data_IF_449328262169
#
_entry.id   IF_449328262169
#
_cell.length_a   1.000
_cell.length_b   1.000
_cell.length_c   1.000
_cell.angle_alpha   90.00
_cell.angle_beta   90.00
_cell.angle_gamma   90.00
#
_symmetry.space_group_name_H-M   'P 1'
#
loop_
_entity.id
_entity.type
_entity.pdbx_description
1 polymer ?
#
# COMPACT_ATOMS: atom_id res chain seq x y z
N UNK A 1 22.63 -11.99 -22.31
CA UNK A 1 22.30 -10.39 -21.99
C UNK A 1 20.66 -10.72 -22.10
N UNK A 2 20.47 -10.25 -20.62
CA UNK A 2 19.51 -9.77 -20.05
C UNK A 2 18.59 -8.39 -19.43
N UNK A 3 17.64 -7.71 -20.40
CA UNK A 3 17.81 -6.33 -19.99
C UNK A 3 16.57 -6.07 -19.96
N UNK A 4 16.43 -5.27 -18.49
CA UNK A 4 14.87 -4.93 -18.20
C UNK A 4 15.08 -3.25 -18.81
N UNK A 5 13.73 -2.58 -19.17
CA UNK A 5 13.28 -1.20 -19.12
C UNK A 5 12.53 -1.30 -18.36
N UNK A 6 12.34 -0.03 -17.37
CA UNK A 6 11.86 0.42 -16.30
C UNK A 6 10.89 1.79 -16.95
N UNK A 7 10.79 2.48 -16.77
CA UNK A 7 9.70 3.83 -16.50
C UNK A 7 8.57 4.27 -16.91
N UNK A 8 7.87 5.53 -16.35
CA UNK A 8 6.66 5.45 -16.52
C UNK A 8 6.02 5.16 -18.00
N UNK A 9 4.51 5.47 -18.24
CA UNK A 9 3.69 5.92 -19.65
C UNK A 9 4.39 6.68 -19.97
N UNK A 10 4.66 6.86 -21.98
CA UNK A 10 5.61 8.13 -22.32
C UNK A 10 6.73 8.28 -22.34
N UNK A 11 7.56 7.47 -21.22
CA UNK A 11 9.05 8.01 -21.25
C UNK A 11 9.73 7.53 -22.28
N UNK A 12 9.67 6.50 -22.77
CA UNK A 12 10.08 5.94 -24.28
C UNK A 12 10.77 4.82 -24.22
N UNK A 13 10.44 3.93 -23.35
CA UNK A 13 10.61 2.23 -23.24
C UNK A 13 10.64 1.61 -24.66
N UNK A 14 9.06 2.03 -25.27
CA UNK A 14 9.10 1.23 -26.34
C UNK A 14 10.14 1.52 -27.43
N UNK A 15 10.50 2.29 -28.15
CA UNK A 15 11.32 3.10 -29.08
C UNK A 15 12.70 2.53 -28.64
N UNK A 16 13.03 3.02 -27.33
CA UNK A 16 14.48 2.84 -26.80
C UNK A 16 14.74 1.21 -26.92
N UNK A 17 14.02 0.74 -26.53
CA UNK A 17 13.69 -1.20 -26.26
C UNK A 17 13.87 -1.76 -27.89
N UNK A 18 13.60 -1.19 -28.66
CA UNK A 18 13.36 -1.30 -30.00
C UNK A 18 14.59 -1.12 -30.86
N UNK A 19 15.38 0.04 -30.71
CA UNK A 19 16.74 0.37 -30.67
C UNK A 19 17.88 -0.46 -29.77
N UNK A 20 17.58 -0.74 -28.64
CA UNK A 20 18.91 -1.79 -28.02
C UNK A 20 18.28 -3.29 -28.99
N UNK A 21 17.17 -3.41 -29.32
CA UNK A 21 17.13 -5.23 -29.63
C UNK A 21 17.94 -5.35 -30.91
N UNK A 22 17.70 -3.78 -31.76
CA UNK A 22 18.36 -3.93 -33.38
C UNK A 22 20.23 -4.35 -32.86
N UNK A 23 20.59 -3.18 -32.56
CA UNK A 23 21.84 -2.66 -32.12
C UNK A 23 22.74 -4.29 -30.98
N UNK A 24 22.01 -5.15 -30.18
CA UNK A 24 22.06 -5.81 -29.73
C UNK A 24 22.32 -7.33 -30.30
N UNK A 25 21.57 -7.26 -31.29
CA UNK A 25 20.72 -8.67 -31.85
C UNK A 25 19.99 -9.51 -31.08
N UNK A 26 19.47 -8.74 -30.04
CA UNK A 26 18.25 -9.74 -29.27
C UNK A 26 16.77 -9.12 -29.32
N UNK A 27 16.19 -10.33 -29.10
CA UNK A 27 14.60 -10.00 -28.93
C UNK A 27 14.03 -9.27 -28.30
N UNK A 28 12.76 -8.64 -28.30
CA UNK A 28 12.19 -7.61 -27.57
C UNK A 28 11.51 -8.27 -27.21
N UNK A 29 10.88 -8.57 -25.82
CA UNK A 29 9.36 -9.05 -25.46
C UNK A 29 8.87 -8.40 -24.72
N UNK A 30 7.95 -8.34 -25.57
CA UNK A 30 6.80 -7.86 -24.77
C UNK A 30 5.41 -8.13 -24.16
N UNK A 31 4.70 -8.06 -22.98
CA UNK A 31 3.47 -8.70 -22.77
C UNK A 31 2.57 -9.01 -23.83
N UNK A 32 2.33 -7.58 -24.42
CA UNK A 32 1.34 -7.19 -25.74
C UNK A 32 1.86 -7.78 -26.65
N UNK A 33 2.57 -7.86 -27.65
CA UNK A 33 3.30 -8.50 -28.27
C UNK A 33 2.89 -10.21 -28.23
N UNK A 34 2.96 -10.62 -27.37
CA UNK A 34 3.21 -12.10 -26.81
C UNK A 34 2.02 -12.68 -26.97
N UNK A 35 1.26 -11.78 -26.31
CA UNK A 35 -0.54 -12.10 -25.68
C UNK A 35 -1.06 -12.17 -27.34
N UNK A 36 -0.82 -11.33 -28.18
CA UNK A 36 -1.65 -11.04 -29.51
C UNK A 36 -0.75 -11.92 -30.37
N UNK A 37 0.10 -12.59 -30.45
CA UNK A 37 1.15 -13.44 -30.95
C UNK A 37 0.87 -14.96 -30.39
N UNK A 38 0.37 -15.30 -29.01
CA UNK A 38 -0.37 -16.62 -28.60
C UNK A 38 -1.77 -16.69 -29.60
N UNK A 39 -2.39 -15.58 -29.27
CA UNK A 39 -3.76 -15.79 -29.37
C UNK A 39 -3.94 -15.69 -31.36
N UNK A 40 -3.17 -14.79 -32.06
CA UNK A 40 -3.34 -14.82 -33.42
C UNK A 40 -2.61 -16.69 -33.33
N UNK A 41 -1.76 -17.31 -32.96
CA UNK A 41 -1.32 -18.70 -33.11
C UNK A 41 -2.28 -19.89 -32.72
N UNK A 42 -3.12 -19.19 -31.92
CA UNK A 42 -4.38 -20.52 -31.68
C UNK A 42 -3.92 -21.14 -30.34
N UNK A 43 -2.84 -20.54 -29.81
CA UNK A 43 -1.85 -21.87 -28.41
C UNK A 43 -2.88 -21.70 -27.40
N UNK A 44 -2.65 -22.79 -27.03
CA UNK A 44 -3.69 -23.50 -25.62
C UNK A 44 -3.39 -21.76 -24.61
N UNK A 45 -2.42 -21.67 -24.13
CA UNK A 45 -1.85 -20.48 -23.16
C UNK A 45 -2.94 -18.90 -23.94
N UNK A 46 -3.06 -19.16 -25.16
CA UNK A 46 -3.56 -18.01 -26.23
C UNK A 46 -4.87 -17.62 -26.17
N UNK A 47 -5.07 -18.94 -26.10
CA UNK A 47 -6.87 -18.96 -26.08
C UNK A 47 -7.43 -19.02 -24.65
N UNK A 48 -6.53 -19.25 -23.70
CA UNK A 48 -6.58 -19.26 -22.52
C UNK A 48 -6.69 -17.50 -21.95
N UNK A 49 -5.74 -16.82 -22.36
CA UNK A 49 -5.53 -15.55 -22.54
C UNK A 49 -6.75 -14.60 -22.75
N UNK A 50 -7.01 -14.83 -24.30
CA UNK A 50 -8.08 -14.60 -24.79
C UNK A 50 -9.13 -14.29 -24.09
N UNK A 51 -9.85 -15.53 -23.18
CA UNK A 51 -10.81 -15.27 -22.26
C UNK A 51 -11.23 -14.21 -21.58
N UNK A 52 -10.23 -13.66 -20.97
CA UNK A 52 -9.51 -12.39 -20.25
C UNK A 52 -9.78 -11.47 -21.10
N UNK A 53 -9.18 -11.25 -22.29
CA UNK A 53 -9.13 -9.76 -23.49
C UNK A 53 -10.07 -9.83 -23.76
N UNK A 54 -11.09 -10.35 -23.69
CA UNK A 54 -12.41 -10.38 -24.94
C UNK A 54 -13.45 -10.05 -23.66
N UNK A 55 -12.78 -10.20 -22.50
CA UNK A 55 -13.90 -9.40 -21.74
C UNK A 55 -13.40 -8.05 -20.67
N UNK A 56 -12.16 -8.19 -21.20
CA UNK A 56 -11.43 -6.45 -20.62
C UNK A 56 -10.96 -6.65 -19.13
N UNK A 57 -10.71 -7.95 -19.03
CA UNK A 57 -9.98 -8.39 -17.79
C UNK A 57 -8.47 -8.24 -17.98
N UNK A 58 -7.76 -8.06 -17.00
CA UNK A 58 -6.48 -8.17 -16.66
C UNK A 58 -5.87 -9.61 -16.78
N UNK A 59 -4.77 -10.31 -17.73
CA UNK A 59 -4.68 -11.77 -17.86
C UNK A 59 -4.16 -12.28 -16.73
N UNK A 60 -4.17 -13.35 -16.15
CA UNK A 60 -3.57 -13.58 -14.81
C UNK A 60 -2.18 -13.68 -15.13
N UNK A 61 -1.26 -13.58 -14.31
CA UNK A 61 0.19 -13.69 -13.92
C UNK A 61 1.08 -14.79 -14.15
N UNK A 62 0.18 -16.15 -13.49
CA UNK A 62 0.81 -17.49 -14.16
C UNK A 62 0.69 -17.22 -15.58
N UNK A 63 -0.40 -17.02 -16.81
CA UNK A 63 -0.62 -17.38 -18.20
C UNK A 63 0.88 -16.45 -18.26
N UNK A 64 0.54 -14.78 -18.29
CA UNK A 64 1.58 -14.33 -18.57
C UNK A 64 3.05 -15.05 -18.55
N UNK A 65 3.61 -15.93 -17.01
CA UNK A 65 5.22 -16.00 -17.04
C UNK A 65 4.71 -17.18 -18.18
N UNK A 66 4.19 -18.02 -17.86
CA UNK A 66 4.06 -19.45 -19.36
C UNK A 66 4.27 -18.88 -20.20
N UNK A 67 3.81 -18.19 -20.68
CA UNK A 67 4.25 -17.48 -22.11
C UNK A 67 5.22 -17.01 -22.48
N UNK A 68 6.03 -16.19 -20.99
CA UNK A 68 7.38 -15.87 -21.20
C UNK A 68 8.42 -17.14 -20.85
N UNK A 69 8.06 -18.13 -20.19
CA UNK A 69 8.83 -19.38 -20.48
C UNK A 69 9.18 -19.88 -21.90
N UNK A 70 7.96 -19.57 -22.42
CA UNK A 70 7.87 -20.29 -24.11
C UNK A 70 8.94 -19.30 -24.63
N UNK A 71 8.84 -18.11 -25.06
CA UNK A 71 9.65 -16.74 -25.21
C UNK A 71 11.15 -17.25 -25.34
N UNK A 72 11.42 -17.23 -23.91
CA UNK A 72 12.44 -17.41 -23.43
C UNK A 72 13.04 -18.79 -23.90
N UNK A 73 12.43 -19.88 -23.93
CA UNK A 73 13.05 -20.78 -24.64
C UNK A 73 13.16 -21.15 -26.19
N UNK A 74 13.09 -20.17 -26.70
CA UNK A 74 13.86 -20.03 -28.30
C UNK A 74 14.74 -19.75 -28.68
N UNK A 75 14.99 -20.20 -29.43
CA UNK A 75 17.10 -20.20 -29.70
C UNK A 75 17.10 -18.77 -29.97
N UNK A 76 16.46 -18.06 -30.24
CA UNK A 76 16.89 -16.51 -30.19
C UNK A 76 16.76 -15.98 -29.14
N UNK A 77 16.32 -16.35 -28.03
CA UNK A 77 16.69 -15.90 -26.95
C UNK A 77 17.63 -16.35 -25.96
N UNK A 78 18.31 -17.59 -26.66
CA UNK A 78 19.47 -18.29 -25.58
C UNK A 78 20.38 -17.50 -25.09
N UNK A 79 21.00 -16.32 -26.21
CA UNK A 79 21.67 -15.54 -25.97
C UNK A 79 21.49 -14.02 -25.09
N UNK A 80 20.09 -13.86 -24.46
CA UNK A 80 19.67 -12.55 -23.95
C UNK A 80 18.42 -12.21 -24.38
N UNK A 81 17.56 -11.30 -23.56
CA UNK A 81 16.43 -10.86 -24.22
C UNK A 81 16.11 -9.35 -23.36
N UNK A 82 15.39 -9.02 -24.14
CA UNK A 82 15.31 -7.58 -23.69
C UNK A 82 13.44 -7.51 -23.65
N UNK A 83 13.39 -6.88 -21.84
CA UNK A 83 11.93 -6.66 -21.13
C UNK A 83 11.73 -5.51 -21.37
N UNK A 84 10.22 -5.32 -21.87
CA UNK A 84 9.91 -4.01 -22.36
C UNK A 84 8.31 -4.36 -22.03
N UNK A 85 8.22 -3.67 -20.82
CA UNK A 85 6.22 -3.58 -20.31
C UNK A 85 5.80 -4.77 -19.26
N UNK A 86 7.25 -5.37 -18.85
CA UNK A 86 7.20 -6.66 -17.84
C UNK A 86 8.76 -6.81 -17.18
N UNK A 87 8.74 -7.16 -16.12
CA UNK A 87 7.89 -7.49 -14.85
C UNK A 87 7.44 -6.30 -14.71
N UNK A 88 6.04 -5.52 -14.36
CA UNK A 88 5.30 -4.52 -13.81
C UNK A 88 5.13 -4.11 -11.84
N UNK A 89 5.35 -5.63 -11.42
CA UNK A 89 5.29 -5.98 -10.54
C UNK A 89 6.45 -6.29 -9.37
N UNK A 90 6.63 -6.17 -8.00
CA UNK A 90 7.54 -6.66 -7.35
C UNK A 90 7.45 -8.22 -7.60
N UNK A 91 6.00 -8.85 -7.31
CA UNK A 91 5.65 -10.64 -7.58
C UNK A 91 6.22 -10.96 -9.11
N UNK A 92 6.18 -9.96 -9.91
CA UNK A 92 6.30 -10.26 -11.46
C UNK A 92 8.08 -10.20 -11.45
N UNK A 93 8.83 -9.53 -10.68
CA UNK A 93 10.19 -9.44 -11.00
C UNK A 93 10.91 -10.34 -10.37
N UNK A 94 10.38 -10.88 -9.02
CA UNK A 94 10.93 -12.04 -8.59
C UNK A 94 10.46 -13.27 -9.24
N UNK A 95 9.56 -13.36 -10.38
CA UNK A 95 9.21 -14.89 -10.98
C UNK A 95 9.95 -14.74 -12.09
N UNK A 96 10.42 -13.96 -13.14
CA UNK A 96 11.87 -13.36 -13.83
C UNK A 96 13.13 -13.87 -13.27
N UNK A 97 13.20 -13.78 -12.11
CA UNK A 97 14.61 -13.92 -11.35
C UNK A 97 14.93 -15.55 -11.35
N UNK A 98 13.13 -16.05 -10.84
CA UNK A 98 13.52 -17.65 -10.34
C UNK A 98 13.15 -18.44 -12.23
N UNK A 99 13.00 -17.93 -13.13
CA UNK A 99 12.88 -18.22 -14.37
C UNK A 99 14.26 -18.38 -15.47
N UNK A 100 15.00 -17.24 -14.89
CA UNK A 100 16.33 -16.96 -15.74
C UNK A 100 16.86 -17.98 -14.82
N UNK A 101 17.07 -18.05 -13.20
CA UNK A 101 17.18 -18.83 -12.45
C UNK A 101 18.00 -20.04 -12.68
N UNK A 102 16.91 -20.86 -13.16
CA UNK A 102 16.44 -22.09 -13.55
C UNK A 102 17.01 -22.74 -14.52
N UNK A 103 17.92 -21.67 -15.61
CA UNK A 103 18.23 -21.76 -16.79
C UNK A 103 19.92 -21.49 -17.06
N UNK A 104 20.11 -21.12 -15.12
CA UNK A 104 21.90 -20.62 -14.86
C UNK A 104 21.86 -19.79 -15.53
N UNK A 105 20.89 -18.58 -16.04
CA UNK A 105 20.85 -17.32 -16.72
C UNK A 105 20.37 -16.12 -15.37
N UNK A 106 20.80 -14.87 -15.59
CA UNK A 106 20.09 -13.81 -14.84
C UNK A 106 20.27 -12.63 -15.01
N UNK A 107 19.09 -11.71 -14.78
CA UNK A 107 19.15 -10.42 -15.63
C UNK A 107 20.60 -9.57 -14.81
N UNK A 108 21.03 -8.92 -16.44
CA UNK A 108 22.43 -8.62 -16.09
C UNK A 108 22.18 -7.17 -16.00
N UNK A 109 21.39 -5.98 -16.67
CA UNK A 109 21.12 -5.04 -16.64
C UNK A 109 19.77 -4.40 -16.72
N UNK A 110 19.34 -3.52 -15.80
CA UNK A 110 17.85 -2.34 -15.67
C UNK A 110 18.40 -1.50 -15.99
N UNK A 111 17.20 -0.61 -17.16
CA UNK A 111 17.45 0.40 -17.43
C UNK A 111 16.33 1.22 -17.18
N UNK A 112 16.44 2.11 -16.24
CA UNK A 112 15.34 2.92 -15.75
C UNK A 112 15.26 4.15 -17.14
N UNK A 113 14.07 4.86 -17.70
CA UNK A 113 13.73 5.77 -18.18
C UNK A 113 13.45 6.81 -17.38
N UNK A 114 13.89 7.97 -16.44
CA UNK A 114 13.37 8.39 -15.75
C UNK A 114 12.95 9.95 -16.36
N UNK A 115 11.85 10.40 -16.66
CA UNK A 115 11.52 11.61 -17.43
C UNK A 115 10.76 12.56 -16.26
N UNK A 116 10.61 13.69 -16.84
CA UNK A 116 10.13 14.69 -15.63
C UNK A 116 8.10 14.37 -16.43
N UNK A 117 7.33 14.56 -15.12
CA UNK A 117 5.70 14.31 -15.26
C UNK A 117 5.50 14.96 -16.46
N UNK A 118 5.95 16.64 -16.63
CA UNK A 118 5.29 17.28 -17.52
C UNK A 118 5.68 17.17 -19.19
N UNK A 119 7.08 16.55 -19.30
CA UNK A 119 7.64 16.25 -20.43
C UNK A 119 6.40 14.88 -20.86
N UNK A 120 6.43 13.94 -19.68
CA UNK A 120 6.02 12.55 -20.05
C UNK A 120 4.09 12.91 -20.26
N UNK A 121 3.55 13.98 -20.11
CA UNK A 121 2.24 14.56 -20.35
C UNK A 121 2.68 14.87 -21.83
N UNK A 122 3.09 15.71 -22.14
CA UNK A 122 3.57 16.34 -23.26
C UNK A 122 4.08 14.98 -24.42
N UNK A 123 4.47 14.27 -24.29
CA UNK A 123 4.63 13.44 -25.19
C UNK A 123 3.57 12.69 -25.26
N UNK A 124 2.59 12.09 -24.45
CA UNK A 124 1.28 11.18 -24.22
C UNK A 124 0.12 12.71 -25.28
N UNK A 125 0.36 13.56 -24.56
CA UNK A 125 -0.64 14.52 -25.26
C UNK A 125 -0.05 14.41 -26.97
N UNK A 126 1.14 14.43 -27.36
CA UNK A 126 1.50 14.56 -28.89
C UNK A 126 1.05 13.59 -29.34
N UNK A 127 1.49 12.18 -28.89
CA UNK A 127 1.14 10.93 -29.30
C UNK A 127 -0.46 11.16 -29.97
N UNK A 128 -1.20 11.02 -29.20
CA UNK A 128 -2.80 11.02 -29.64
C UNK A 128 -2.81 12.38 -30.55
N UNK A 129 -2.02 13.40 -31.02
CA UNK A 129 -2.53 14.42 -32.22
C UNK A 129 -1.88 13.45 -33.51
N UNK A 130 -1.12 12.75 -33.72
CA UNK A 130 -0.13 12.17 -34.67
C UNK A 130 0.07 10.61 -35.07
N UNK A 131 -0.09 10.20 -33.48
CA UNK A 131 -0.75 8.55 -34.22
C UNK A 131 -1.94 7.94 -34.00
N UNK A 132 -3.16 8.47 -33.83
CA UNK A 132 -4.73 7.94 -34.31
C UNK A 132 -5.01 7.30 -32.94
N UNK A 133 -4.47 7.30 -31.70
CA UNK A 133 -4.76 6.34 -30.48
C UNK A 133 -6.02 6.67 -29.66
N UNK A 134 -6.85 6.12 -29.69
CA UNK A 134 -8.45 7.02 -28.94
C UNK A 134 -7.96 6.36 -27.88
N UNK A 135 -7.18 5.64 -27.09
CA UNK A 135 -7.44 5.14 -25.94
C UNK A 135 -6.24 6.46 -25.19
N UNK A 136 -5.79 7.29 -25.64
CA UNK A 136 -4.82 8.62 -24.99
C UNK A 136 -5.14 9.97 -24.51
N UNK A 137 -6.68 9.92 -23.53
CA UNK A 137 -7.44 10.80 -23.41
C UNK A 137 -6.47 11.90 -22.33
N UNK A 138 -6.50 13.30 -22.08
CA UNK A 138 -6.08 13.75 -20.72
C UNK A 138 -6.49 12.73 -19.32
N UNK A 139 -7.40 12.12 -19.50
CA UNK A 139 -7.45 11.79 -18.35
C UNK A 139 -7.21 9.80 -18.12
N UNK A 140 -7.21 9.32 -19.22
CA UNK A 140 -6.33 8.13 -19.10
C UNK A 140 -4.94 8.28 -19.12
N UNK A 141 -4.63 9.40 -19.60
CA UNK A 141 -2.71 10.00 -19.04
C UNK A 141 -2.86 10.29 -17.81
N UNK A 142 -3.92 10.62 -17.43
CA UNK A 142 -3.47 11.19 -15.67
C UNK A 142 -3.75 9.76 -15.02
N UNK A 143 -4.97 9.13 -15.13
CA UNK A 143 -4.87 7.64 -14.87
C UNK A 143 -3.89 6.90 -14.66
N UNK A 144 -2.73 6.48 -15.52
CA UNK A 144 -1.80 5.91 -16.06
C UNK A 144 -0.51 6.44 -15.34
N UNK A 145 -0.57 7.59 -15.24
CA UNK A 145 0.72 8.53 -14.33
C UNK A 145 0.11 7.95 -13.21
N UNK A 146 -0.89 7.98 -12.35
CA UNK A 146 -1.60 8.01 -10.86
C UNK A 146 -1.16 5.95 -10.86
N UNK A 147 -1.21 5.70 -11.88
CA UNK A 147 -1.77 4.01 -11.40
C UNK A 147 -0.02 4.01 -11.15
N UNK A 148 0.72 4.59 -12.26
CA UNK A 148 2.37 4.52 -12.11
C UNK A 148 2.52 5.28 -10.77
N UNK A 149 2.39 6.06 -10.48
CA UNK A 149 2.55 6.39 -9.32
C UNK A 149 2.09 5.74 -7.65
N UNK A 150 1.13 5.12 -7.81
CA UNK A 150 0.40 4.68 -6.52
C UNK A 150 1.07 2.88 -6.99
N UNK A 151 1.35 2.44 -7.90
CA UNK A 151 1.66 0.84 -7.69
C UNK A 151 3.18 0.13 -7.03
N UNK A 152 2.71 -0.61 -6.45
CA UNK A 152 4.09 -2.04 -5.91
C UNK A 152 4.96 -2.17 -7.49
N UNK A 153 5.65 -1.33 -7.56
CA UNK A 153 6.91 -1.36 -8.86
C UNK A 153 8.00 -2.70 -7.91
N UNK A 154 8.51 -2.60 -9.30
CA UNK A 154 10.07 -3.41 -9.40
C UNK A 154 10.91 -2.33 -8.95
N UNK A 155 12.16 -2.22 -8.10
CA UNK A 155 12.87 -1.63 -7.36
C UNK A 155 13.59 -0.08 -8.74
N UNK A 156 13.87 0.46 -8.09
CA UNK A 156 14.55 1.50 -8.89
C UNK A 156 16.17 1.74 -8.80
N UNK A 157 16.76 1.51 -9.66
CA UNK A 157 18.13 2.12 -8.99
C UNK A 157 18.53 3.88 -8.99
N UNK A 158 18.36 3.67 -7.49
CA UNK A 158 18.14 5.14 -7.10
C UNK A 158 17.66 5.30 -5.77
N UNK A 159 17.06 3.98 -5.16
CA UNK A 159 17.13 3.27 -4.24
C UNK A 159 18.38 2.76 -3.17
N UNK A 160 19.47 3.41 -3.72
CA UNK A 160 20.88 3.39 -3.20
C UNK A 160 21.29 4.75 -1.87
N UNK A 161 20.51 4.42 -0.81
CA UNK A 161 20.40 5.61 0.23
C UNK A 161 19.58 4.95 1.26
N UNK A 162 18.40 4.05 1.07
CA UNK A 162 17.67 3.38 2.05
C UNK A 162 18.71 2.31 2.41
N UNK A 163 18.82 1.93 3.66
CA UNK A 163 19.36 0.85 4.41
C UNK A 163 17.97 -0.14 4.51
N UNK A 164 18.72 -1.71 3.48
CA UNK A 164 17.56 -2.89 3.46
C UNK A 164 18.13 -3.90 4.49
N UNK A 165 16.75 -4.01 5.52
CA UNK A 165 17.15 -5.20 6.58
C UNK A 165 16.15 -6.53 5.42
N UNK A 166 16.80 -7.59 5.38
CA UNK A 166 16.65 -9.17 4.78
C UNK A 166 15.85 -9.79 6.33
N UNK A 167 14.76 -10.08 5.60
CA UNK A 167 13.87 -11.33 6.58
C UNK A 167 13.18 -12.39 5.65
N UNK A 168 13.13 -13.39 6.79
CA UNK A 168 12.34 -14.31 5.92
C UNK A 168 11.35 -14.54 6.33
N UNK A 169 9.95 -14.41 5.96
CA UNK A 169 8.44 -14.47 6.22
C UNK A 169 8.09 -16.17 7.02
N UNK A 170 7.30 -16.36 7.54
CA UNK A 170 6.75 -17.36 8.28
C UNK A 170 6.44 -18.67 6.81
N UNK A 171 6.59 -18.74 5.67
CA UNK A 171 6.59 -19.35 4.38
C UNK A 171 7.84 -19.21 4.08
N UNK A 172 9.40 -18.80 4.79
CA UNK A 172 10.49 -18.89 4.25
C UNK A 172 10.68 -18.07 2.93
N UNK A 173 9.94 -17.01 2.50
CA UNK A 173 10.16 -15.93 1.31
C UNK A 173 11.19 -14.60 1.67
N UNK A 174 12.03 -14.72 1.03
CA UNK A 174 12.91 -13.26 1.07
C UNK A 174 11.94 -11.98 1.50
N UNK A 175 11.60 -11.51 2.63
CA UNK A 175 11.19 -9.73 2.64
C UNK A 175 12.15 -8.99 2.60
N UNK A 176 11.98 -7.87 2.14
CA UNK A 176 12.80 -6.64 2.03
C UNK A 176 12.53 -5.27 3.01
N UNK A 177 12.65 -5.21 4.15
CA UNK A 177 12.35 -4.68 4.88
C UNK A 177 12.99 -2.73 4.93
N UNK A 178 12.43 -1.94 4.44
CA UNK A 178 12.89 -0.54 4.03
C UNK A 178 13.56 0.16 5.43
N UNK A 179 14.53 0.91 5.44
CA UNK A 179 15.07 1.77 6.41
C UNK A 179 14.78 3.19 6.08
N UNK A 180 14.76 3.51 7.28
CA UNK A 180 14.26 5.65 7.13
C UNK A 180 15.86 6.24 7.34
N UNK A 181 16.21 6.90 7.21
CA UNK A 181 17.27 7.89 6.97
C UNK A 181 16.45 9.02 8.11
N UNK A 182 17.41 9.48 9.22
CA UNK A 182 16.90 10.29 9.90
C UNK A 182 16.17 11.47 9.26
N UNK A 183 16.46 12.19 7.96
CA UNK A 183 15.81 13.04 7.33
C UNK A 183 14.36 12.73 7.01
N UNK A 184 14.60 11.57 6.42
CA UNK A 184 12.65 10.89 6.38
C UNK A 184 12.07 10.44 7.00
N UNK A 185 12.77 10.22 8.37
CA UNK A 185 11.73 10.25 10.06
C UNK A 185 11.35 11.16 9.97
N UNK A 186 12.60 12.76 9.77
CA UNK A 186 11.56 13.94 9.83
C UNK A 186 10.25 14.59 8.86
N UNK A 187 10.56 14.06 7.77
CA UNK A 187 9.43 14.56 6.93
C UNK A 187 8.68 13.80 6.97
N UNK A 188 8.37 12.36 7.18
CA UNK A 188 7.20 11.60 8.46
C UNK A 188 6.69 12.01 9.40
N UNK A 189 7.74 12.62 10.08
CA UNK A 189 7.08 13.24 11.31
C UNK A 189 6.20 14.61 11.35
N UNK A 190 6.68 15.49 10.00
CA UNK A 190 6.17 16.40 9.35
C UNK A 190 4.75 16.18 8.95
N UNK A 191 4.42 15.20 8.07
CA UNK A 191 3.16 14.59 7.72
C UNK A 191 2.27 14.24 8.84
N UNK A 192 3.18 13.54 9.70
CA UNK A 192 2.38 12.99 10.95
C UNK A 192 1.97 14.08 11.62
N UNK A 193 2.48 15.58 11.82
CA UNK A 193 1.93 16.10 12.50
C UNK A 193 0.67 16.73 12.05
N UNK A 194 0.62 16.89 10.50
CA UNK A 194 -0.77 17.33 9.85
C UNK A 194 -1.54 16.46 10.15
N UNK A 195 -1.45 14.82 9.93
CA UNK A 195 -2.10 13.91 10.53
C UNK A 195 -2.70 14.25 11.96
N UNK A 196 -1.87 14.51 12.80
CA UNK A 196 -2.69 14.81 14.24
C UNK A 196 -3.65 15.55 14.39
N UNK A 197 -3.25 16.69 13.47
CA UNK A 197 -3.71 18.10 13.60
C UNK A 197 -5.05 17.67 12.79
N UNK A 198 -4.90 17.26 11.63
CA UNK A 198 -6.31 16.93 11.26
C UNK A 198 -7.48 15.81 12.36
N UNK A 199 -7.04 15.20 12.49
CA UNK A 199 -7.24 14.16 13.30
C UNK A 199 -8.43 15.11 14.91
N UNK A 200 -7.60 16.04 15.08
CA UNK A 200 -8.03 17.21 16.17
C UNK A 200 -9.21 18.26 15.30
N UNK A 201 -8.74 18.62 14.51
CA UNK A 201 -10.01 18.99 13.67
C UNK A 201 -10.98 18.80 13.02
N UNK A 202 -11.14 17.13 13.24
CA UNK A 202 -12.34 16.31 13.02
C UNK A 202 -12.80 16.16 13.99
N UNK A 203 -11.80 16.19 15.16
CA UNK A 203 -12.65 15.60 16.61
C UNK A 203 -13.83 17.00 17.11
N UNK A 204 -13.21 18.54 16.68
CA UNK A 204 -14.12 19.16 17.07
C UNK A 204 -15.93 18.70 16.00
N UNK A 205 -15.79 18.12 15.34
CA UNK A 205 -16.99 18.74 14.15
C UNK A 205 -17.70 17.15 14.71
N UNK A 206 -17.36 16.18 15.51
CA UNK A 206 -17.84 14.88 15.74
C UNK A 206 -19.08 15.30 16.65
N UNK A 207 -20.24 15.63 16.34
CA UNK A 207 -21.10 15.90 17.11
C UNK A 207 -22.83 15.27 16.06
N UNK A 208 -23.64 14.71 16.77
CA UNK A 208 -25.04 14.65 16.56
C UNK A 208 -25.58 15.54 15.43
N UNK A 209 -26.04 14.52 14.40
CA UNK A 209 -26.95 15.64 13.00
C UNK A 209 -25.80 15.91 11.94
N UNK A 210 -24.08 15.74 12.39
CA UNK A 210 -23.47 15.67 10.84
C UNK A 210 -22.85 14.52 10.29
N UNK A 211 -22.55 14.54 8.99
CA UNK A 211 -22.74 13.34 8.25
C UNK A 211 -21.27 12.97 7.77
N UNK A 212 -21.15 11.61 7.77
CA UNK A 212 -19.17 11.47 7.74
C UNK A 212 -18.79 12.06 6.42
N UNK A 213 -19.67 12.33 5.51
CA UNK A 213 -18.76 13.13 3.96
C UNK A 213 -18.38 14.50 4.95
N UNK A 214 -19.21 15.22 5.57
CA UNK A 214 -18.91 16.39 6.18
C UNK A 214 -17.55 16.62 6.72
N UNK A 215 -17.61 15.42 7.60
CA UNK A 215 -16.06 15.53 8.00
C UNK A 215 -15.20 15.40 7.53
N UNK A 216 -14.97 14.53 6.21
CA UNK A 216 -14.00 13.89 5.15
C UNK A 216 -14.03 14.72 4.33
N UNK A 217 -14.85 16.40 4.09
CA UNK A 217 -14.51 17.34 2.99
C UNK A 217 -13.92 18.47 4.63
N UNK A 218 -14.17 18.52 5.65
CA UNK A 218 -12.99 19.52 6.77
C UNK A 218 -11.85 18.75 6.69
N UNK A 219 -11.76 17.39 6.72
CA UNK A 219 -10.41 16.85 6.76
C UNK A 219 -9.54 17.05 5.22
N UNK A 220 -10.10 16.83 4.02
CA UNK A 220 -9.42 17.28 3.10
C UNK A 220 -9.31 18.76 2.90
N UNK A 221 -9.86 19.28 3.07
CA UNK A 221 -9.65 21.36 3.20
C UNK A 221 -8.58 21.47 3.81
N UNK A 222 -8.39 21.11 5.36
CA UNK A 222 -7.29 20.92 6.00
C UNK A 222 -6.12 20.66 5.57
N UNK A 223 -5.99 19.20 5.53
CA UNK A 223 -4.85 18.54 4.42
C UNK A 223 -4.18 19.73 3.35
N UNK A 224 -5.35 19.99 2.47
CA UNK A 224 -4.54 20.96 1.49
C UNK A 224 -4.29 21.60 2.10
N UNK A 225 -4.49 22.86 2.95
CA UNK A 225 -4.26 23.79 3.01
C UNK A 225 -2.81 23.50 3.58
N UNK A 226 -1.88 22.82 4.09
CA UNK A 226 -0.86 22.55 3.91
C UNK A 226 -0.29 22.54 2.51
N UNK A 227 1.02 23.53 2.19
CA UNK A 227 1.66 23.34 0.87
C UNK A 227 2.05 21.60 0.45
N UNK A 228 1.91 20.69 -0.33
CA UNK A 228 2.62 19.80 -0.58
C UNK A 228 2.05 18.51 0.23
N UNK A 229 1.02 18.65 0.77
CA UNK A 229 0.54 17.90 2.05
C UNK A 229 -0.51 17.40 0.61
N UNK A 230 -0.83 15.77 0.76
CA UNK A 230 -2.06 15.29 0.03
C UNK A 230 -2.91 14.34 0.99
N UNK A 231 -4.13 14.01 0.78
CA UNK A 231 -4.93 12.77 1.21
C UNK A 231 -4.43 11.56 0.75
N UNK A 232 -3.64 10.52 1.70
CA UNK A 232 -2.70 9.65 1.31
C UNK A 232 -4.07 8.31 0.85
N UNK A 233 -5.40 8.21 1.27
CA UNK A 233 -7.01 7.12 0.92
C UNK A 233 -7.20 7.89 -0.29
N UNK A 234 -7.41 8.78 -0.66
CA UNK A 234 -7.97 9.21 -1.69
C UNK A 234 -7.41 8.94 -2.99
N UNK A 235 -7.78 7.52 -3.92
CA UNK A 235 -7.40 7.14 -4.97
C UNK A 235 -6.61 5.76 -4.69
N UNK A 236 -5.89 5.59 -3.16
CA UNK A 236 -5.34 4.77 -3.30
C UNK A 236 -6.65 3.23 -3.35
N UNK A 237 -6.15 2.03 -4.16
CA UNK A 237 -6.67 1.33 -4.26
C UNK A 237 -8.14 1.18 -5.29
N UNK A 238 -8.42 2.71 -5.35
CA UNK A 238 -9.56 3.20 -5.46
C UNK A 238 -10.58 3.73 -4.72
N UNK A 239 -9.76 3.39 -3.39
CA UNK A 239 -10.62 4.35 -2.32
C UNK A 239 -11.35 5.86 -2.66
N UNK A 240 -12.35 6.14 -2.37
CA UNK A 240 -12.93 7.03 -2.89
C UNK A 240 -12.59 8.68 -2.19
N UNK A 241 -12.41 8.51 -1.17
CA UNK A 241 -12.58 9.31 0.07
C UNK A 241 -11.23 10.02 0.99
N UNK A 242 -11.21 11.00 1.77
CA UNK A 242 -9.62 11.44 2.15
C UNK A 242 -10.05 10.74 3.60
N UNK A 243 -10.82 10.25 4.33
CA UNK A 243 -10.52 9.32 5.45
C UNK A 243 -11.40 8.11 5.11
N UNK A 244 -11.36 7.46 6.16
CA UNK A 244 -12.17 6.57 6.52
C UNK A 244 -12.81 6.63 7.49
N UNK A 245 -14.37 6.64 7.57
CA UNK A 245 -14.80 7.28 9.00
C UNK A 245 -16.17 5.42 9.25
N UNK A 246 -15.58 4.51 10.20
CA UNK A 246 -16.06 3.59 10.58
C UNK A 246 -17.01 3.79 12.04
N UNK A 247 -18.23 3.48 11.64
CA UNK A 247 -19.27 3.88 12.81
C UNK A 247 -19.50 2.39 13.65
N UNK A 248 -19.57 2.38 14.77
CA UNK A 248 -19.96 0.86 15.60
C UNK A 248 -19.59 -0.40 15.82
N UNK A 249 -20.09 -0.64 14.85
CA UNK A 249 -19.66 -2.45 14.28
C UNK A 249 -18.82 -2.62 13.14
N UNK A 250 -18.86 -0.92 12.74
CA UNK A 250 -17.49 -1.22 11.67
C UNK A 250 -16.13 -1.14 11.88
N UNK A 251 -15.74 -1.82 11.93
CA UNK A 251 -13.45 -2.24 12.01
C UNK A 251 -13.56 -1.02 11.62
N UNK A 252 -13.16 -1.10 10.21
CA UNK A 252 -12.43 -0.03 9.38
C UNK A 252 -13.03 0.37 8.09
N UNK A 253 -12.68 1.23 7.51
CA UNK A 253 -12.44 1.51 5.79
C UNK A 253 -13.82 1.81 5.24
N UNK A 254 -14.89 1.78 6.68
CA UNK A 254 -16.11 2.72 6.93
C UNK A 254 -16.03 4.01 5.08
N UNK A 255 -16.88 4.02 4.04
CA UNK A 255 -16.69 5.06 3.09
C UNK A 255 -17.92 6.26 3.74
N UNK A 256 -16.84 7.19 4.11
CA UNK A 256 -17.26 8.52 4.00
C UNK A 256 -19.35 8.79 2.77
N UNK A 257 -20.37 9.57 3.88
CA UNK A 257 -21.36 9.12 2.60
C UNK A 257 -22.53 10.21 3.49
N UNK A 258 -23.12 11.30 2.48
CA UNK A 258 -24.19 12.12 3.28
C UNK A 258 -24.84 11.89 4.00
N UNK A 259 -25.30 10.35 3.45
CA UNK A 259 -26.64 9.44 4.49
C UNK A 259 -26.25 8.69 5.55
N UNK A 260 -25.01 8.92 5.94
CA UNK A 260 -24.06 8.47 7.05
C UNK A 260 -24.40 9.81 7.72
N UNK A 261 -25.33 9.79 8.69
CA UNK A 261 -25.39 10.74 9.79
C UNK A 261 -24.93 10.35 11.39
N UNK A 262 -24.26 11.14 12.32
CA UNK A 262 -24.03 10.49 13.53
C UNK A 262 -25.05 10.66 13.78
N UNK A 263 -25.38 9.94 15.37
CA UNK A 263 -26.23 9.58 16.75
C UNK A 263 -25.60 9.92 17.77
N UNK A 264 -26.45 10.37 18.34
CA UNK A 264 -26.12 10.81 20.20
C UNK A 264 -26.08 9.13 20.68
N UNK A 265 -24.60 9.04 20.99
CA UNK A 265 -24.31 7.50 21.56
C UNK A 265 -23.61 6.88 20.37
N UNK A 266 -22.81 7.01 19.02
CA UNK A 266 -22.23 6.13 18.18
C UNK A 266 -20.95 6.04 18.51
N UNK A 267 -20.08 5.29 18.22
CA UNK A 267 -18.69 5.70 18.03
C UNK A 267 -18.64 5.68 16.45
N UNK A 268 -17.12 6.52 16.22
CA UNK A 268 -16.78 6.99 15.02
C UNK A 268 -15.54 7.18 14.72
N UNK A 269 -14.99 5.65 14.63
CA UNK A 269 -13.20 6.24 13.71
C UNK A 269 -13.25 6.10 12.89
N UNK A 270 -12.43 7.26 13.12
CA UNK A 270 -11.93 7.98 12.15
C UNK A 270 -10.47 7.57 11.56
N UNK A 271 -10.09 7.50 9.94
CA UNK A 271 -8.37 7.02 10.20
C UNK A 271 -8.15 8.04 8.59
N UNK A 272 -7.11 8.51 8.88
CA UNK A 272 -6.09 9.64 7.85
C UNK A 272 -4.48 9.12 7.88
N UNK A 273 -4.62 9.06 6.42
CA UNK A 273 -3.29 9.44 5.96
C UNK A 273 -2.74 10.68 5.55
N UNK A 274 -1.77 11.18 5.41
CA UNK A 274 -1.26 12.23 4.82
C UNK A 274 0.45 11.89 3.98
N UNK A 275 0.36 12.28 2.75
CA UNK A 275 1.53 12.51 1.74
C UNK A 275 2.08 13.39 2.11
N UNK A 276 3.10 13.68 2.13
CA UNK A 276 4.23 14.74 2.13
C UNK A 276 5.48 14.52 1.25
N UNK A 277 5.85 15.19 0.81
CA UNK A 277 7.46 14.78 0.43
C UNK A 277 7.79 13.84 -0.33
N UNK A 278 7.10 12.95 -0.89
CA UNK A 278 7.54 11.37 -0.98
C UNK A 278 7.60 10.71 0.00
N UNK A 279 6.59 10.80 1.03
CA UNK A 279 6.76 10.11 2.27
C UNK A 279 4.88 10.05 2.43
N UNK A 280 4.60 8.91 3.35
CA UNK A 280 3.48 8.76 4.31
C UNK A 280 3.14 8.74 5.93
N UNK A 281 2.58 9.18 6.28
CA UNK A 281 2.22 8.91 7.79
C UNK A 281 0.69 8.70 8.27
N UNK A 282 0.14 7.80 8.88
CA UNK A 282 -1.50 8.12 9.12
C UNK A 282 -1.69 7.27 10.51
N UNK A 283 -2.66 7.52 10.88
CA UNK A 283 -2.86 7.61 11.77
C UNK A 283 -4.82 7.42 12.39
N UNK A 284 -5.47 6.93 12.96
CA UNK A 284 -6.89 6.40 13.34
C UNK A 284 -6.97 6.74 14.95
N UNK A 285 -7.84 7.30 14.81
CA UNK A 285 -8.46 7.53 16.49
C UNK A 285 -10.38 7.12 16.58
N UNK A 286 -10.63 6.29 17.51
CA UNK A 286 -12.15 6.58 17.69
C UNK A 286 -12.89 7.33 18.77
N UNK A 287 -14.03 8.15 18.25
CA UNK A 287 -14.57 9.30 18.71
C UNK A 287 -15.80 8.83 19.60
N UNK A 288 -16.15 9.03 20.54
CA UNK A 288 -17.76 8.62 21.30
C UNK A 288 -18.60 10.34 20.39
N UNK A 289 -19.55 9.91 19.80
CA UNK A 289 -20.79 11.12 19.68
C UNK A 289 -21.34 11.59 20.78
N UNK A 290 -21.55 12.51 21.56
CA UNK A 290 -22.00 13.07 22.39
C UNK A 290 -21.81 11.93 23.75
N UNK A 291 -23.09 11.33 24.24
CA UNK A 291 -22.35 10.50 25.14
C UNK A 291 -22.87 9.19 24.62
N UNK A 292 -21.86 8.43 24.94
CA UNK A 292 -21.64 7.19 24.55
C UNK A 292 -22.16 6.05 25.55
N UNK A 293 -22.24 4.83 25.65
CA UNK A 293 -22.78 3.95 27.15
C UNK A 293 -21.45 3.38 27.66
N UNK A 294 -21.48 3.20 28.72
CA UNK A 294 -20.08 3.03 29.93
C UNK A 294 -19.41 1.36 29.32
N UNK A 295 -20.02 0.24 28.25
CA UNK A 295 -19.04 -0.20 27.66
C UNK A 295 -18.33 0.16 26.79
N UNK A 296 -18.75 0.92 25.32
CA UNK A 296 -18.54 2.04 24.63
C UNK A 296 -16.99 2.68 25.13
N UNK A 297 -17.43 3.59 26.24
CA UNK A 297 -16.39 4.10 27.07
C UNK A 297 -14.68 3.70 27.36
N UNK A 298 -15.24 2.39 27.96
CA UNK A 298 -14.42 1.35 27.82
C UNK A 298 -13.65 0.49 27.12
N UNK A 299 -14.18 0.09 26.11
CA UNK A 299 -13.80 -0.06 24.39
C UNK A 299 -12.54 0.72 24.38
N UNK A 300 -13.17 1.53 24.05
CA UNK A 300 -12.34 3.27 23.54
C UNK A 300 -11.16 3.19 24.77
N UNK A 301 -11.33 3.48 25.92
CA UNK A 301 -10.18 2.69 26.65
C UNK A 301 -9.03 1.46 26.83
N UNK A 302 -9.57 0.62 26.30
CA UNK A 302 -8.73 -0.52 26.11
C UNK A 302 -7.83 -0.51 25.36
N UNK A 303 -8.88 -0.14 23.65
CA UNK A 303 -7.81 -0.12 23.01
C UNK A 303 -7.18 0.83 22.71
N UNK A 304 -6.96 2.30 23.24
CA UNK A 304 -5.92 3.13 23.68
C UNK A 304 -4.70 2.69 24.78
N UNK A 305 -5.16 1.72 25.59
CA UNK A 305 -4.28 1.07 26.46
C UNK A 305 -3.77 -0.06 25.25
N UNK A 306 -4.30 -0.81 24.46
CA UNK A 306 -3.73 -2.52 23.84
C UNK A 306 -2.41 -1.09 22.94
N UNK A 307 -2.87 -0.46 22.28
CA UNK A 307 -2.15 0.77 21.12
C UNK A 307 -0.71 1.11 22.24
N UNK A 308 -0.62 1.71 23.09
CA UNK A 308 -0.11 2.19 23.87
C UNK A 308 0.92 0.68 24.28
N UNK A 309 0.26 -0.33 24.61
CA UNK A 309 1.40 -1.02 25.18
C UNK A 309 1.75 -1.83 23.66
N UNK A 310 1.49 -1.89 23.00
CA UNK A 310 2.20 -2.16 21.64
C UNK A 310 3.60 -1.48 20.97
N UNK A 311 2.92 0.19 21.10
CA UNK A 311 4.09 0.86 20.92
C UNK A 311 5.29 1.11 22.19
N UNK A 312 5.20 0.23 22.80
CA UNK A 312 6.27 0.57 23.69
C UNK A 312 6.93 -0.33 23.46
N UNK A 313 6.43 -1.84 23.16
CA UNK A 313 7.51 -3.02 22.38
C UNK A 313 8.34 -2.34 21.17
N UNK A 314 7.70 -1.46 20.34
CA UNK A 314 8.69 -0.97 18.88
C UNK A 314 9.93 -0.54 19.43
N UNK A 315 10.89 -1.49 20.02
CA UNK A 315 12.26 -1.09 20.44
C UNK A 315 12.92 -1.86 19.57
N UNK A 316 14.26 -1.47 19.17
CA UNK A 316 15.10 -2.16 18.60
C UNK A 316 15.62 -2.82 19.56
N UNK A 317 15.49 -4.31 18.86
CA UNK A 317 15.96 -5.91 19.54
C UNK A 317 14.98 -6.67 19.22
N UNK A 318 13.53 -5.76 19.97
CA UNK A 318 12.46 -7.13 20.01
C UNK A 318 11.93 -7.48 18.58
N UNK A 319 10.87 -7.57 18.65
CA UNK A 319 10.21 -8.58 17.10
C UNK A 319 8.81 -7.92 16.97
N UNK A 320 8.32 -7.91 15.72
CA UNK A 320 6.68 -7.66 15.71
C UNK A 320 6.00 -8.67 16.47
N UNK A 321 6.38 -9.44 16.64
CA UNK A 321 5.85 -10.80 17.57
C UNK A 321 5.30 -10.03 18.57
N UNK A 322 6.40 -9.14 19.39
CA UNK A 322 6.05 -8.90 20.95
C UNK A 322 5.23 -7.51 21.11
N UNK A 323 5.10 -6.69 19.82
CA UNK A 323 3.95 -5.75 19.45
C UNK A 323 2.47 -6.15 19.56
N UNK A 324 2.61 -7.35 18.57
CA UNK A 324 1.10 -8.36 18.19
C UNK A 324 0.57 -8.90 20.09
N UNK A 325 1.87 -9.28 20.66
CA UNK A 325 1.38 -9.52 21.73
C UNK A 325 1.00 -8.92 23.25
N UNK A 326 1.33 -8.03 23.11
CA UNK A 326 1.17 -7.17 24.21
C UNK A 326 -0.26 -6.27 24.13
N UNK A 327 -0.91 -5.86 22.93
CA UNK A 327 -1.59 -5.62 22.30
C UNK A 327 -2.56 -6.64 22.66
N UNK A 328 -2.20 -8.10 22.31
CA UNK A 328 -3.57 -8.89 22.77
C UNK A 328 -3.88 -9.24 24.18
N UNK A 329 -2.49 -9.16 24.48
CA UNK A 329 -2.72 -8.90 26.37
C UNK A 329 -3.66 -8.24 27.01
N UNK A 330 -3.73 -7.21 26.37
CA UNK A 330 -4.53 -5.86 27.40
C UNK A 330 -5.81 -5.84 26.69
N UNK A 331 -5.91 -5.92 25.52
CA UNK A 331 -7.27 -6.58 25.13
C UNK A 331 -8.11 -7.39 25.17
N UNK A 332 -7.79 -8.58 25.53
CA UNK A 332 -7.94 -10.21 25.87
C UNK A 332 -8.17 -10.21 26.98
N UNK A 333 -6.98 -9.37 27.75
CA UNK A 333 -7.11 -9.56 29.62
C UNK A 333 -8.11 -8.25 29.67
N UNK A 334 -8.72 -7.54 28.92
CA UNK A 334 -9.85 -7.23 29.73
C UNK A 334 -11.17 -7.89 28.92
N UNK A 335 -11.06 -8.33 28.41
CA UNK A 335 -12.15 -9.79 27.67
C UNK A 335 -13.24 -9.18 26.65
N UNK A 336 -12.23 -8.59 25.90
CA UNK A 336 -12.16 -8.17 24.72
C UNK A 336 -11.15 -8.89 23.51
N UNK A 337 -11.79 -8.69 21.95
CA UNK A 337 -10.85 -9.95 20.89
C UNK A 337 -10.45 -8.76 20.21
N UNK A 338 -9.29 -9.31 18.95
CA UNK A 338 -8.72 -8.48 18.58
C UNK A 338 -8.64 -9.37 17.09
N UNK A 339 -8.99 -8.06 16.42
CA UNK A 339 -9.29 -8.99 14.64
C UNK A 339 -7.92 -9.64 14.44
N UNK A 340 -7.94 -10.31 13.31
CA UNK A 340 -6.66 -11.42 12.91
C UNK A 340 -6.26 -11.22 11.31
N UNK A 341 -7.24 -10.69 10.69
CA UNK A 341 -7.34 -11.10 9.34
C UNK A 341 -6.53 -9.39 8.68
N UNK A 342 -6.58 -8.49 9.15
CA UNK A 342 -6.11 -7.21 8.98
C UNK A 342 -5.32 -6.30 10.13
N UNK A 343 -4.25 -5.65 9.49
CA UNK A 343 -2.90 -5.98 10.92
C UNK A 343 -2.33 -4.78 10.29
N UNK A 344 -1.36 -3.75 11.46
CA UNK A 344 -0.54 -3.05 11.09
C UNK A 344 0.39 -3.17 9.80
N UNK A 345 1.17 -2.59 9.14
CA UNK A 345 2.27 -2.66 8.34
C UNK A 345 3.51 -1.96 8.17
N UNK A 346 4.46 -1.86 8.09
CA UNK A 346 5.31 -0.70 6.97
C UNK A 346 5.02 0.18 6.17
N UNK A 347 5.50 1.16 6.86
CA UNK A 347 4.64 2.81 6.12
C UNK A 347 6.43 3.62 5.83
N UNK A 348 5.95 4.08 4.88
CA UNK A 348 7.43 5.06 4.56
C UNK A 348 7.01 5.61 2.96
N UNK A 349 7.63 5.26 2.23
CA UNK A 349 7.34 5.84 0.38
C UNK A 349 6.40 5.48 -0.32
N UNK A 350 6.25 3.96 0.24
CA UNK A 350 4.62 3.33 0.06
C UNK A 350 3.97 3.29 1.25
N UNK A 351 2.50 3.44 0.79
CA UNK A 351 1.65 3.77 1.95
C UNK A 351 1.69 1.97 2.68
N UNK A 352 1.25 0.97 2.20
CA UNK A 352 1.39 -0.21 2.66
C UNK A 352 3.11 -0.64 2.01
N UNK A 353 4.01 -0.57 3.42
CA UNK A 353 5.28 -1.29 3.08
C UNK A 353 5.24 -3.15 3.90
N UNK A 354 6.57 -3.79 3.90
CA UNK A 354 7.22 -4.79 4.94
C UNK A 354 7.48 -3.96 5.85
N UNK A 355 7.30 -4.89 7.24
CA UNK A 355 6.54 -5.86 7.21
C UNK A 355 5.03 -5.87 7.97
N UNK A 356 4.55 -6.75 7.76
CA UNK A 356 3.25 -6.71 8.76
C UNK A 356 3.58 -6.35 10.03
N UNK A 357 2.18 -6.10 10.41
CA UNK A 357 2.54 -5.79 11.72
C UNK A 357 1.32 -6.47 12.64
N UNK A 358 1.29 -7.34 12.96
CA UNK A 358 -0.46 -8.24 13.87
C UNK A 358 -1.02 -7.68 15.11
N UNK A 359 -1.58 -7.41 15.07
CA UNK A 359 -1.86 -6.95 16.83
C UNK A 359 -2.26 -8.36 17.64
N UNK A 360 -1.74 -9.55 17.33
CA UNK A 360 -1.60 -10.41 18.12
C UNK A 360 -0.31 -11.24 17.66
N UNK A 361 -0.15 -12.07 18.67
CA UNK A 361 1.06 -13.12 18.59
C UNK A 361 2.10 -13.91 19.37
N UNK A 362 3.51 -14.16 19.29
CA UNK A 362 3.59 -14.74 20.35
C UNK A 362 5.43 -13.56 20.77
N UNK A 363 5.39 -13.67 21.46
CA UNK A 363 6.77 -13.15 21.91
C UNK A 363 7.76 -13.94 21.15
N UNK A 364 9.21 -12.40 20.63
CA UNK A 364 10.48 -12.88 20.15
C UNK A 364 9.92 -13.89 18.60
N UNK A 365 8.67 -13.73 17.78
CA UNK A 365 8.44 -14.01 16.93
C UNK A 365 8.48 -12.94 15.71
N UNK A 366 8.59 -13.28 14.41
CA UNK A 366 8.46 -12.48 13.21
C UNK A 366 9.45 -11.52 13.10
N UNK A 367 9.50 -10.09 12.25
CA UNK A 367 10.97 -9.57 11.71
C UNK A 367 11.16 -8.99 13.21
N UNK A 368 12.36 -8.83 13.52
CA UNK A 368 13.65 -8.21 14.49
C UNK A 368 13.39 -6.81 14.11
N UNK A 369 13.19 -5.91 15.13
CA UNK A 369 12.71 -4.37 14.81
C UNK A 369 13.99 -4.00 15.08
N UNK A 370 14.37 -3.04 14.12
CA UNK A 370 15.84 -2.39 13.85
C UNK A 370 15.91 -0.88 13.90
N UNK A 371 16.34 0.10 14.05
CA UNK A 371 16.58 1.43 14.37
C UNK A 371 15.93 2.10 12.40
N UNK A 372 15.40 2.64 12.37
CA UNK A 372 15.25 3.43 11.56
C UNK A 372 13.79 2.67 10.69
N UNK A 373 13.36 1.53 11.56
CA UNK A 373 12.38 1.46 10.41
C UNK A 373 10.90 1.87 10.92
N UNK A 374 9.80 2.07 10.02
CA UNK A 374 9.09 3.01 10.57
C UNK A 374 7.94 1.66 10.14
N UNK A 375 6.95 2.00 11.44
CA UNK A 375 5.53 0.80 11.45
C UNK A 375 4.31 1.84 11.76
N UNK A 376 2.99 1.17 11.12
CA UNK A 376 1.67 1.65 11.79
C UNK A 376 1.47 0.73 12.53
N UNK A 377 1.32 0.53 13.94
CA UNK A 377 0.36 -0.43 14.91
C UNK A 377 -0.91 0.10 15.05
N UNK A 378 -2.02 -0.83 14.70
CA UNK A 378 -3.33 -0.15 14.43
C UNK A 378 -4.06 -1.24 15.30
N UNK A 379 -4.06 -1.70 16.37
CA UNK A 379 -5.24 -2.34 17.12
C UNK A 379 -6.72 -1.89 16.81
N UNK A 380 -7.57 -2.94 16.35
CA UNK A 380 -8.39 -3.15 16.01
C UNK A 380 -9.31 -3.71 16.92
N UNK A 381 -9.74 -3.85 17.92
CA UNK A 381 -10.82 -4.40 18.96
C UNK A 381 -12.20 -4.31 19.23
N UNK A 382 -12.46 -5.62 19.09
CA UNK A 382 -13.87 -5.79 19.14
C UNK A 382 -14.51 -6.02 20.74
N UNK A 383 -15.89 -5.89 20.65
CA UNK A 383 -17.01 -6.04 21.71
C UNK A 383 -16.89 -7.58 21.84
N UNK A 384 -17.88 -8.28 21.11
CA UNK A 384 -17.54 -9.42 21.01
C UNK A 384 -16.40 -10.41 20.10
N UNK A 385 -17.07 -11.41 18.76
CA UNK A 385 -15.97 -12.27 18.27
C UNK A 385 -14.84 -11.53 17.22
N UNK A 386 -13.90 -12.16 17.12
CA UNK A 386 -13.08 -11.40 16.23
C UNK A 386 -12.91 -11.30 14.93
N UNK A 387 -14.32 -12.11 14.82
CA UNK A 387 -14.49 -12.54 13.16
C UNK A 387 -15.07 -11.25 12.67
N UNK A 388 -14.54 -10.95 11.23
CA UNK A 388 -14.97 -10.14 10.38
C UNK A 388 -15.55 -10.48 8.83
N UNK A 389 -16.75 -9.29 8.39
CA UNK A 389 -16.84 -9.90 6.90
C UNK A 389 -16.49 -8.13 6.37
N UNK A 390 -16.03 -7.94 5.27
CA UNK A 390 -16.13 -6.74 4.60
C UNK A 390 -17.90 -7.06 3.69
N UNK A 391 -18.95 -5.70 3.25
CA UNK A 391 -19.43 -5.41 2.77
C UNK A 391 -19.56 -5.22 1.61
N UNK A 392 -20.39 -5.26 0.49
CA UNK A 392 -20.55 -5.20 -0.88
C UNK A 392 -19.92 -4.02 -1.73
N UNK A 393 -19.97 -3.09 -0.78
CA UNK A 393 -18.93 -2.01 -1.25
C UNK A 393 -17.65 -2.04 -1.50
N UNK A 394 -17.28 -3.58 -0.85
CA UNK A 394 -16.15 -3.93 -1.17
C UNK A 394 -14.89 -3.34 -0.11
N UNK A 395 -14.84 -2.63 0.92
CA UNK A 395 -14.10 -2.01 1.49
C UNK A 395 -14.81 -1.78 2.85
N UNK A 396 -15.95 -1.51 3.33
CA UNK A 396 -16.28 -1.32 5.24
C UNK A 396 -16.18 -2.58 5.42
N UNK A 397 -15.21 -3.06 6.40
CA UNK A 397 -15.20 -4.04 7.45
C UNK A 397 -15.95 -4.30 8.41
N UNK A 398 -17.06 -4.97 8.94
CA UNK A 398 -17.60 -5.08 10.05
C UNK A 398 -17.40 -6.27 10.87
N UNK A 399 -17.89 -6.13 11.97
CA UNK A 399 -17.71 -7.59 12.87
C UNK A 399 -18.65 -8.41 12.36
N UNK A 400 -18.49 -9.46 12.84
CA UNK A 400 -19.47 -10.80 12.28
C UNK A 400 -20.59 -10.88 13.13
N UNK A 401 -20.54 -10.70 14.47
CA UNK A 401 -21.49 -10.82 15.15
C UNK A 401 -22.31 -9.20 15.15
N UNK A 402 -22.11 -8.14 14.65
CA UNK A 402 -22.83 -6.86 14.95
C UNK A 402 -22.31 -6.17 16.14
N UNK A 403 -21.07 -6.78 16.85
CA UNK A 403 -20.99 -5.78 18.02
C UNK A 403 -20.23 -4.67 18.11
N UNK A 404 -19.88 -3.41 19.13
CA UNK A 404 -19.05 -2.64 18.76
C UNK A 404 -17.24 -2.62 18.46
N UNK A 405 -16.41 -2.05 17.10
CA UNK A 405 -15.70 -2.04 17.73
C UNK A 405 -14.83 -0.91 17.57
N UNK A 406 -13.60 -0.70 17.90
CA UNK A 406 -12.48 0.20 17.92
C UNK A 406 -11.36 -0.04 17.80
N UNK A 407 -10.93 1.53 16.60
CA UNK A 407 -9.50 1.53 16.06
C UNK A 407 -8.86 2.75 16.57
N UNK A 408 -7.62 2.53 16.85
CA UNK A 408 -6.81 3.85 17.48
C UNK A 408 -5.35 3.07 16.47
N UNK A 409 -4.38 4.27 16.31
CA UNK A 409 -3.49 3.79 15.45
C UNK A 409 -2.01 4.93 15.23
N UNK A 410 -1.18 4.72 15.64
CA UNK A 410 0.34 5.23 15.34
C UNK A 410 1.21 5.13 14.21
N UNK A 411 1.53 5.79 13.25
CA UNK A 411 3.01 5.62 12.54
C UNK A 411 3.87 6.06 13.62
N UNK A 412 5.21 5.04 14.12
CA UNK A 412 5.94 4.72 14.87
C UNK A 412 7.03 4.27 14.21
N UNK A 413 8.34 5.39 14.36
CA UNK A 413 9.58 5.23 14.40
C UNK A 413 10.29 4.55 15.07
N UNK A 414 11.00 2.95 15.29
CA UNK A 414 11.66 2.54 15.83
C UNK A 414 13.00 3.61 16.35
N UNK A 415 13.69 3.80 17.68
CA UNK A 415 14.82 4.41 18.09
C UNK A 415 15.95 3.44 17.82
N UNK A 416 16.85 4.13 17.97
CA UNK A 416 18.16 3.51 18.27
C UNK A 416 18.09 2.43 19.69
N UNK A 417 19.29 1.55 19.66
CA UNK A 417 19.46 0.94 21.06
C UNK A 417 19.36 1.76 22.15
N UNK A 418 18.01 0.91 23.43
CA UNK A 418 18.15 1.90 24.26
C UNK A 418 17.23 2.93 24.50
N UNK A 419 17.05 3.34 23.11
CA UNK A 419 16.21 4.63 22.89
C UNK A 419 14.43 3.99 23.12
N UNK A 420 13.14 4.96 22.93
CA UNK A 420 12.04 4.59 23.43
C UNK A 420 11.62 4.94 21.83
N UNK A 421 10.59 4.23 21.37
CA UNK A 421 10.04 4.49 20.06
C UNK A 421 9.63 5.90 19.88
N UNK A 422 9.40 6.35 19.03
CA UNK A 422 8.98 7.67 18.46
C UNK A 422 7.89 7.87 17.83
N UNK A 423 7.02 8.29 18.44
CA UNK A 423 5.73 8.48 17.62
C UNK A 423 5.49 9.81 16.63
N UNK A 424 5.09 9.24 15.36
CA UNK A 424 5.22 10.46 14.74
C UNK A 424 3.69 10.94 14.33
N UNK A 425 2.35 10.32 14.73
CA UNK A 425 1.53 10.96 14.61
C UNK A 425 0.82 11.18 16.09
N UNK A 426 1.73 12.23 17.21
CA UNK A 426 1.28 12.77 18.09
C UNK A 426 0.86 14.37 17.84
N UNK A 427 0.19 15.12 18.21
CA UNK A 427 -0.13 16.50 18.93
C UNK A 427 0.98 16.86 19.54
N UNK A 428 1.71 17.75 19.00
CA UNK A 428 2.75 18.82 19.19
C UNK A 428 2.39 19.39 20.59
#
# INVERSE_FOLDING_TARGET
MFILLLGAPGSGKGTQGKILAERLGLPKITTGDILRAAVKSGTALGLEAKKFMDGGKLVPDTVILSLIKEELAKPEAAQGAIFDGFPRTAAQAALVDATLGERGQRLNHIVLLDVPEEELIRRMTGRAAQEGRSDDTPDAIKTRLQVYQAGDRAPRPGDRGRGRHRHRDQAGHRTMITIKSPREIETMAAAGRIVAATLAVVAQHVRPGVSTEELDRVAEDFIRSHPGARPSFKGLYDFPATLCTSLNQEVVHGIPSPRRVLKEGDLLSVDVGVWLDGLHADSAATFPVGKVSPEAERLLAVTRQALAAGVAQARAGNHVGDIGHAVQEVAEGAGYSVVRELVGHGIGSAFHEDPQVPNYGKPKRGPRLVPGMTIAIEPMVNVGGAEIRTLDDKWTVVTEDGSLSAHFEHTVAVGENDTPPRILTKPV
#
